data_IF_996994969676
#
_entry.id   IF_996994969676
#
_cell.length_a   1.000
_cell.length_b   1.000
_cell.length_c   1.000
_cell.angle_alpha   90.00
_cell.angle_beta   90.00
_cell.angle_gamma   90.00
#
_symmetry.space_group_name_H-M   'P 1'
#
loop_
_entity.id
_entity.type
_entity.pdbx_description
1 polymer ?
#
# COMPACT_ATOMS: atom_id res chain seq x y z
N UNK A 1 52.23 -16.57 -37.66
CA UNK A 1 50.75 -16.02 -38.13
C UNK A 1 49.97 -16.22 -36.52
N UNK A 2 49.15 -15.65 -36.17
CA UNK A 2 48.52 -16.09 -34.71
C UNK A 2 47.36 -15.15 -34.61
N UNK A 3 45.94 -15.01 -35.43
CA UNK A 3 44.60 -14.89 -35.85
C UNK A 3 44.38 -14.28 -34.06
N UNK A 4 44.14 -13.29 -33.73
CA UNK A 4 43.58 -12.81 -32.46
C UNK A 4 41.95 -11.89 -33.27
N UNK A 5 41.16 -13.09 -33.15
CA UNK A 5 39.80 -12.35 -33.09
C UNK A 5 39.34 -11.82 -32.23
N UNK A 6 39.68 -10.79 -32.53
CA UNK A 6 38.80 -9.60 -31.44
C UNK A 6 37.53 -9.25 -31.46
N UNK A 7 36.23 -9.78 -30.37
CA UNK A 7 35.25 -9.96 -30.56
C UNK A 7 34.54 -8.04 -30.57
N UNK A 8 34.48 -7.83 -31.43
CA UNK A 8 33.64 -6.08 -30.98
C UNK A 8 32.27 -6.52 -30.13
N UNK A 9 32.57 -5.74 -29.22
CA UNK A 9 31.62 -5.64 -27.94
C UNK A 9 30.08 -4.78 -28.53
N UNK A 10 29.38 -4.81 -29.29
CA UNK A 10 27.94 -4.41 -29.48
C UNK A 10 28.00 -3.45 -28.41
N UNK A 11 27.46 -2.11 -28.32
CA UNK A 11 27.33 -1.54 -27.70
C UNK A 11 25.48 -1.26 -27.82
N UNK A 12 24.39 -1.25 -26.63
CA UNK A 12 23.20 -1.99 -26.96
C UNK A 12 22.87 0.25 -26.79
N UNK A 13 21.79 0.01 -27.80
CA UNK A 13 21.21 1.22 -27.74
C UNK A 13 20.50 1.94 -26.69
N UNK A 14 20.59 2.89 -25.70
CA UNK A 14 19.47 3.22 -24.68
C UNK A 14 18.25 3.04 -25.19
N UNK A 15 17.36 2.01 -24.24
CA UNK A 15 16.17 1.41 -24.48
C UNK A 15 14.89 2.93 -24.79
N UNK A 16 14.00 2.93 -25.35
CA UNK A 16 12.91 3.78 -25.35
C UNK A 16 12.46 4.34 -23.77
N UNK A 17 12.32 5.50 -23.27
CA UNK A 17 11.86 5.76 -21.98
C UNK A 17 10.61 6.14 -21.99
N UNK A 18 10.02 5.12 -20.77
CA UNK A 18 8.44 5.31 -20.79
C UNK A 18 7.67 6.94 -20.79
N UNK A 19 6.47 7.09 -22.03
CA UNK A 19 6.17 8.00 -22.22
C UNK A 19 5.02 8.43 -20.75
N UNK A 20 5.19 9.42 -20.12
CA UNK A 20 4.93 9.67 -19.20
C UNK A 20 2.86 9.86 -19.62
N UNK A 21 1.88 9.20 -19.03
CA UNK A 21 0.97 8.99 -19.53
C UNK A 21 0.38 10.64 -18.77
N UNK A 22 0.04 11.32 -19.98
CA UNK A 22 -0.23 12.58 -19.51
C UNK A 22 -2.36 12.07 -18.85
N UNK A 23 -2.33 12.09 -17.78
CA UNK A 23 -3.77 11.98 -17.37
C UNK A 23 -4.35 12.75 -17.32
N UNK A 24 -5.52 13.30 -17.86
CA UNK A 24 -6.71 14.32 -18.43
C UNK A 24 -6.84 15.40 -17.20
N UNK A 25 -5.91 16.29 -17.33
CA UNK A 25 -6.34 17.35 -16.57
C UNK A 25 -7.82 18.24 -16.28
N UNK A 26 -7.85 18.60 -15.85
CA UNK A 26 -9.20 19.24 -15.45
C UNK A 26 -8.91 20.55 -14.51
N UNK A 27 -9.10 21.63 -15.00
CA UNK A 27 -8.70 23.26 -13.96
C UNK A 27 -10.56 23.68 -13.37
N UNK A 28 -10.29 23.81 -11.88
CA UNK A 28 -11.36 24.30 -11.13
C UNK A 28 -11.16 25.90 -10.77
N UNK A 29 -11.61 26.19 -10.43
CA UNK A 29 -11.58 27.62 -9.60
C UNK A 29 -12.33 27.48 -8.45
N UNK A 30 -11.60 28.24 -7.20
CA UNK A 30 -12.21 27.34 -5.56
C UNK A 30 -12.51 28.81 -5.49
N UNK A 31 -13.12 29.29 -4.78
CA UNK A 31 -13.20 30.75 -3.91
C UNK A 31 -12.02 30.41 -3.07
N UNK A 32 -11.65 31.93 -2.47
CA UNK A 32 -10.36 32.12 -1.83
C UNK A 32 -10.48 31.23 -0.18
N UNK A 33 -11.52 31.39 0.43
CA UNK A 33 -12.00 30.76 1.51
C UNK A 33 -11.60 29.23 1.44
N UNK A 34 -12.61 28.22 0.24
CA UNK A 34 -12.14 27.04 -0.27
C UNK A 34 -10.76 26.93 -0.22
N UNK A 35 -10.04 27.47 -1.10
CA UNK A 35 -8.64 27.33 -1.17
C UNK A 35 -8.08 27.64 0.19
N UNK A 36 -8.38 28.20 0.92
CA UNK A 36 -7.26 28.48 2.65
C UNK A 36 -7.65 27.00 3.03
N UNK A 37 -9.05 26.65 3.26
CA UNK A 37 -9.44 25.52 3.84
C UNK A 37 -8.32 24.01 3.09
N UNK A 38 -8.49 23.89 1.89
CA UNK A 38 -7.95 22.34 1.04
C UNK A 38 -6.43 23.19 1.51
N UNK A 39 -5.58 24.35 1.77
CA UNK A 39 -4.23 24.29 1.91
C UNK A 39 -4.01 23.76 3.75
N UNK A 40 -5.33 23.92 4.72
CA UNK A 40 -5.09 23.38 5.60
C UNK A 40 -5.39 22.09 6.15
N UNK A 41 -6.16 21.86 5.03
CA UNK A 41 -6.28 19.56 4.84
C UNK A 41 -5.06 19.41 4.40
N UNK A 42 -4.45 20.08 3.63
CA UNK A 42 -3.25 19.10 3.15
C UNK A 42 -2.38 19.48 3.77
N UNK A 43 -1.92 19.95 4.48
CA UNK A 43 -1.00 20.54 6.03
C UNK A 43 -1.64 19.21 6.72
N UNK A 44 -2.40 19.00 7.55
CA UNK A 44 -3.18 18.32 8.63
C UNK A 44 -3.17 16.76 7.99
N UNK A 45 -3.64 16.50 6.71
CA UNK A 45 -3.72 15.46 6.25
C UNK A 45 -2.17 14.90 5.31
N UNK A 46 -1.34 15.56 5.39
CA UNK A 46 0.02 15.72 4.71
C UNK A 46 0.01 15.01 3.10
N UNK A 47 -1.12 15.08 2.72
CA UNK A 47 -1.82 15.04 1.27
C UNK A 47 -1.23 16.11 -0.09
N UNK A 48 -0.95 15.76 -1.20
CA UNK A 48 -1.28 17.25 -1.61
C UNK A 48 -2.18 17.33 -2.02
N UNK A 49 -3.04 19.32 -2.32
CA UNK A 49 -3.95 19.22 -2.12
C UNK A 49 -4.35 18.82 -4.13
N UNK A 50 -4.09 18.09 -4.79
CA UNK A 50 -4.87 17.38 -6.06
C UNK A 50 -4.92 16.28 -5.90
N UNK A 51 -4.08 14.89 -4.84
CA UNK A 51 -4.91 14.49 -4.23
C UNK A 51 -5.99 13.94 -3.57
N UNK A 52 -6.11 15.42 -2.38
CA UNK A 52 -7.27 15.79 -1.61
C UNK A 52 -8.90 15.34 -2.41
N UNK A 53 -8.31 16.66 -3.68
CA UNK A 53 -9.69 17.27 -4.59
C UNK A 53 -9.58 15.76 -5.38
N UNK A 54 -8.96 14.47 -5.67
CA UNK A 54 -9.02 13.42 -5.99
C UNK A 54 -10.18 12.84 -5.50
N UNK A 55 -9.77 12.50 -4.06
CA UNK A 55 -10.70 11.70 -2.83
C UNK A 55 -11.49 12.24 -2.53
N UNK A 56 -11.95 13.60 -2.29
CA UNK A 56 -13.49 13.88 -2.63
C UNK A 56 -13.99 13.52 -3.99
N UNK A 57 -13.57 13.79 -4.70
CA UNK A 57 -14.40 13.18 -6.07
C UNK A 57 -14.94 11.92 -5.91
N UNK A 58 -14.19 10.90 -5.23
CA UNK A 58 -14.43 9.59 -5.55
C UNK A 58 -15.25 9.06 -4.23
N UNK A 59 -15.38 10.30 -3.20
CA UNK A 59 -16.20 10.20 -2.22
C UNK A 59 -15.29 9.25 -1.37
N UNK A 60 -14.12 9.44 -1.41
CA UNK A 60 -12.98 8.73 -0.54
C UNK A 60 -12.70 9.63 0.93
N UNK A 61 -12.24 8.85 2.01
CA UNK A 61 -12.22 9.42 3.34
C UNK A 61 -10.94 10.49 2.84
N UNK A 62 -10.94 11.55 3.53
CA UNK A 62 -9.95 12.68 3.68
C UNK A 62 -8.59 12.21 4.94
N UNK A 63 -8.45 11.23 5.14
CA UNK A 63 -7.70 10.70 6.22
C UNK A 63 -6.34 10.83 6.15
N UNK A 64 -5.35 11.07 7.39
CA UNK A 64 -3.80 11.54 6.90
C UNK A 64 -3.31 10.39 6.27
N UNK A 65 -2.33 10.86 5.79
CA UNK A 65 -1.63 9.72 5.24
C UNK A 65 -0.61 9.23 5.61
N UNK A 66 -0.97 7.71 6.30
CA UNK A 66 -0.21 7.08 7.27
C UNK A 66 1.15 6.93 6.40
N UNK A 67 2.19 7.24 6.43
CA UNK A 67 3.73 6.63 5.75
C UNK A 67 3.94 5.11 6.21
N UNK A 68 3.27 4.17 5.93
CA UNK A 68 3.15 2.48 5.86
C UNK A 68 5.23 2.80 5.54
N UNK A 69 6.15 2.49 6.59
CA UNK A 69 7.49 2.06 5.87
C UNK A 69 7.42 0.93 5.03
N UNK A 70 8.31 0.66 3.91
CA UNK A 70 8.09 -0.30 3.07
C UNK A 70 8.60 -1.89 3.56
N UNK A 71 9.13 -1.85 4.81
CA UNK A 71 9.72 -2.42 5.90
C UNK A 71 8.05 -2.75 6.53
N UNK A 72 7.18 -1.76 7.08
CA UNK A 72 5.78 -2.24 7.52
C UNK A 72 4.68 -2.85 6.71
N UNK A 73 4.57 -2.33 5.62
CA UNK A 73 3.97 -2.76 4.63
C UNK A 73 4.72 -4.64 4.03
N UNK A 74 5.36 -5.15 4.29
CA UNK A 74 6.31 -6.17 4.09
C UNK A 74 5.70 -6.57 4.99
N UNK A 75 6.01 -6.52 6.21
CA UNK A 75 5.69 -7.19 7.44
C UNK A 75 4.26 -7.62 7.47
N UNK A 76 3.64 -6.50 7.53
CA UNK A 76 2.20 -6.85 7.30
C UNK A 76 1.58 -8.02 6.48
N UNK A 77 1.96 -7.72 5.09
CA UNK A 77 1.88 -8.78 4.35
C UNK A 77 2.29 -10.62 4.85
N UNK A 78 3.26 -10.48 5.49
CA UNK A 78 4.06 -11.38 6.07
C UNK A 78 3.36 -12.04 7.53
N UNK A 79 2.31 -10.86 8.21
CA UNK A 79 1.50 -10.81 8.90
C UNK A 79 0.31 -11.72 8.29
N UNK A 80 -0.21 -11.35 7.49
CA UNK A 80 -1.57 -11.79 6.65
C UNK A 80 -1.51 -13.58 6.03
N UNK A 81 0.14 -13.55 5.60
CA UNK A 81 0.26 -14.97 5.23
C UNK A 81 0.11 -15.93 6.37
N UNK A 82 0.89 -15.17 7.28
CA UNK A 82 0.90 -16.32 8.55
C UNK A 82 -0.04 -16.73 9.18
N UNK A 83 -1.27 -15.57 8.90
CA UNK A 83 -2.63 -15.75 9.67
C UNK A 83 -3.42 -16.83 8.75
N UNK A 84 -3.33 -16.94 7.54
CA UNK A 84 -4.10 -17.63 6.41
C UNK A 84 -3.56 -18.86 6.80
N UNK A 85 -2.34 -19.18 6.73
CA UNK A 85 -1.36 -20.62 6.67
C UNK A 85 -2.31 -20.81 8.50
N UNK A 86 -2.19 -20.36 9.41
CA UNK A 86 -2.82 -20.98 10.39
C UNK A 86 -4.20 -21.39 10.71
N UNK A 87 -5.26 -20.68 9.76
CA UNK A 87 -6.22 -20.91 9.68
C UNK A 87 -6.22 -22.46 8.58
N UNK A 88 -5.39 -22.17 7.76
CA UNK A 88 -5.93 -23.67 7.39
C UNK A 88 -5.28 -24.85 8.31
N UNK A 89 -4.20 -24.02 9.29
CA UNK A 89 -3.88 -25.47 10.09
C UNK A 89 -5.02 -26.33 11.09
N UNK A 90 -5.74 -24.62 11.80
CA UNK A 90 -6.63 -25.23 12.19
C UNK A 90 -7.95 -25.49 11.95
N UNK A 91 -8.03 -25.87 10.54
CA UNK A 91 -8.78 -26.21 9.56
C UNK A 91 -8.65 -27.73 9.49
N UNK A 92 -7.81 -28.26 9.05
CA UNK A 92 -7.19 -29.39 8.97
C UNK A 92 -6.78 -30.53 9.31
N UNK A 93 -6.00 -29.61 10.68
CA UNK A 93 -5.64 -31.01 11.66
C UNK A 93 -6.31 -30.51 12.40
N UNK A 94 -7.10 -32.64 12.82
CA UNK A 94 -7.68 -32.99 14.48
C UNK A 94 -6.96 -32.44 15.32
N UNK A 95 -6.89 -31.30 15.84
CA UNK A 95 -6.88 -31.04 16.87
C UNK A 95 -7.82 -31.65 18.13
N UNK A 96 -7.54 -31.90 19.23
CA UNK A 96 -8.41 -32.02 20.33
C UNK A 96 -9.09 -30.85 20.80
N UNK A 97 -10.36 -31.12 21.13
CA UNK A 97 -11.73 -29.74 20.74
C UNK A 97 -11.11 -28.46 21.87
N UNK A 98 -10.43 -29.16 22.83
CA UNK A 98 -9.95 -27.70 24.02
C UNK A 98 -8.75 -26.78 23.51
N UNK A 99 -8.04 -27.55 22.37
CA UNK A 99 -7.10 -26.95 22.08
C UNK A 99 -7.32 -26.08 20.64
N UNK A 100 -8.41 -26.99 19.27
CA UNK A 100 -8.97 -26.30 18.53
C UNK A 100 -9.85 -24.99 18.98
N UNK A 101 -10.32 -25.17 20.01
CA UNK A 101 -11.23 -23.94 20.60
C UNK A 101 -10.20 -22.50 20.91
N UNK A 102 -8.84 -22.94 21.77
CA UNK A 102 -8.03 -21.66 22.27
C UNK A 102 -7.14 -21.33 20.77
N UNK A 103 -6.76 -22.47 19.67
CA UNK A 103 -6.41 -21.77 18.44
C UNK A 103 -7.39 -20.60 17.79
N UNK A 104 -8.46 -21.20 17.82
CA UNK A 104 -9.61 -20.54 17.55
C UNK A 104 -9.57 -18.76 17.77
N UNK A 105 -9.50 -18.96 19.60
CA UNK A 105 -9.80 -17.69 19.66
C UNK A 105 -7.99 -16.77 19.28
N UNK A 106 -6.92 -17.69 19.69
CA UNK A 106 -6.18 -16.84 19.66
C UNK A 106 -6.15 -16.43 17.85
N UNK A 107 -6.54 -16.96 16.82
CA UNK A 107 -6.33 -16.56 15.53
C UNK A 107 -7.48 -15.45 15.57
N UNK A 108 -8.48 -15.41 16.37
CA UNK A 108 -9.45 -14.11 16.19
C UNK A 108 -8.70 -12.86 16.69
N UNK A 109 -8.09 -13.04 17.86
CA UNK A 109 -7.36 -12.03 18.45
C UNK A 109 -6.34 -11.42 17.54
N UNK A 110 -5.58 -12.37 16.84
CA UNK A 110 -4.51 -11.56 15.77
C UNK A 110 -5.31 -10.89 14.66
N UNK A 111 -6.37 -11.83 13.92
CA UNK A 111 -7.32 -10.63 13.04
C UNK A 111 -7.83 -9.76 13.57
N UNK A 112 -7.97 -9.68 14.98
CA UNK A 112 -8.56 -8.04 15.55
C UNK A 112 -7.72 -7.65 15.34
N UNK A 113 -6.41 -8.05 16.05
CA UNK A 113 -5.21 -6.57 16.35
C UNK A 113 -4.33 -6.20 14.50
N UNK A 114 -4.68 -7.16 13.87
CA UNK A 114 -4.28 -6.90 12.40
C UNK A 114 -5.59 -5.69 11.77
N UNK A 115 -6.41 -5.98 12.16
CA UNK A 115 -7.71 -5.27 11.88
C UNK A 115 -7.45 -3.54 12.21
N UNK A 116 -7.05 -3.59 13.76
CA UNK A 116 -6.86 -2.48 14.44
C UNK A 116 -5.64 -1.82 14.09
N UNK A 117 -4.24 -2.49 13.88
CA UNK A 117 -3.24 -1.77 12.74
C UNK A 117 -3.70 -1.52 11.36
N UNK A 118 -4.38 -2.04 10.48
CA UNK A 118 -4.89 -1.30 9.21
C UNK A 118 -6.13 -0.14 9.70
N UNK A 119 -6.59 -0.29 10.62
CA UNK A 119 -7.54 1.00 11.25
C UNK A 119 -7.19 2.27 11.85
N UNK A 120 -6.06 1.92 13.23
CA UNK A 120 -5.18 3.30 13.29
C UNK A 120 -4.13 3.90 12.17
N UNK A 121 -4.32 2.91 11.45
CA UNK A 121 -3.18 3.70 10.55
C UNK A 121 -4.31 3.98 9.08
N UNK A 122 -5.41 4.33 9.63
CA UNK A 122 -6.52 5.10 8.60
C UNK A 122 -6.93 6.68 9.59
N UNK A 123 -6.64 6.61 10.83
CA UNK A 123 -6.98 7.70 11.69
C UNK A 123 -5.52 8.63 11.85
#
# INVERSE_FOLDING_TARGET
MADADASEKKKRKPGRRPQAVHAKSLTITLPPEDMERLRVQAMVTGHHRSELLRRAWQGLPLTPKVKWNVQAVEFYKEMVKLVAHLETIAETEQFEPAVQQQAKAALDQVQQFMHTLNEGATQ
#
